data_IF_723881092213
#
_entry.id   IF_723881092213
#
_cell.length_a   1.000
_cell.length_b   1.000
_cell.length_c   1.000
_cell.angle_alpha   90.00
_cell.angle_beta   90.00
_cell.angle_gamma   90.00
#
_symmetry.space_group_name_H-M   'P 1'
#
loop_
_entity.id
_entity.type
_entity.pdbx_description
1 polymer ?
#
# COMPACT_ATOMS: atom_id res chain seq x y z
N UNK A 1 -5.63 -44.13 -28.12
CA UNK A 1 -5.12 -43.10 -28.49
C UNK A 1 -6.33 -42.30 -28.00
N UNK A 2 -6.96 -41.30 -26.90
CA UNK A 2 -7.78 -40.08 -27.17
C UNK A 2 -7.66 -39.23 -28.03
N UNK A 3 -9.11 -38.95 -28.17
CA UNK A 3 -9.48 -37.80 -29.31
C UNK A 3 -8.68 -36.67 -29.26
N UNK A 4 -8.23 -35.82 -29.73
CA UNK A 4 -7.57 -34.80 -29.55
C UNK A 4 -8.26 -33.41 -28.70
N UNK A 5 -9.81 -33.54 -29.11
CA UNK A 5 -10.95 -32.94 -28.71
C UNK A 5 -11.20 -33.34 -27.26
N UNK A 6 -10.91 -34.60 -26.58
CA UNK A 6 -11.11 -35.17 -25.40
C UNK A 6 -10.55 -34.85 -24.51
N UNK A 7 -8.91 -34.89 -24.69
CA UNK A 7 -7.76 -34.70 -24.14
C UNK A 7 -8.14 -33.27 -23.33
N UNK A 8 -8.31 -32.06 -24.69
CA UNK A 8 -8.70 -30.69 -24.22
C UNK A 8 -9.65 -30.85 -23.27
N UNK A 9 -10.93 -31.12 -23.27
CA UNK A 9 -12.09 -31.20 -22.13
C UNK A 9 -11.70 -31.53 -21.03
N UNK A 10 -10.79 -32.83 -20.47
CA UNK A 10 -10.34 -33.16 -19.43
C UNK A 10 -9.20 -31.98 -19.08
N UNK A 11 -8.58 -31.58 -19.87
CA UNK A 11 -8.10 -30.50 -19.19
C UNK A 11 -7.90 -29.26 -18.86
N UNK A 12 -9.58 -28.65 -19.15
CA UNK A 12 -9.85 -27.37 -19.21
C UNK A 12 -11.03 -28.16 -17.73
N UNK A 13 -11.46 -28.90 -17.62
CA UNK A 13 -12.16 -29.76 -16.37
C UNK A 13 -10.95 -29.63 -15.13
N UNK A 14 -9.59 -30.01 -15.16
CA UNK A 14 -8.79 -30.03 -13.98
C UNK A 14 -8.76 -28.49 -13.96
N UNK A 15 -8.75 -27.40 -15.09
CA UNK A 15 -8.26 -26.69 -14.80
C UNK A 15 -9.35 -25.40 -13.78
N UNK A 16 -10.76 -25.66 -14.02
CA UNK A 16 -11.96 -25.27 -13.62
C UNK A 16 -11.86 -25.87 -12.33
N UNK A 17 -11.37 -27.09 -11.92
CA UNK A 17 -11.25 -27.69 -10.51
C UNK A 17 -9.85 -27.09 -9.47
N UNK A 18 -8.91 -26.62 -10.14
CA UNK A 18 -7.77 -26.21 -9.42
C UNK A 18 -8.35 -24.59 -9.42
N UNK A 19 -8.68 -24.06 -10.36
CA UNK A 19 -9.46 -22.18 -9.77
C UNK A 19 -10.51 -22.11 -8.61
N UNK A 20 -11.38 -23.70 -8.79
CA UNK A 20 -12.27 -23.70 -7.67
C UNK A 20 -11.42 -23.58 -6.07
N UNK A 21 -10.50 -24.04 -6.23
CA UNK A 21 -9.70 -23.94 -4.61
C UNK A 21 -9.74 -22.27 -4.09
N UNK A 22 -8.88 -21.62 -5.16
CA UNK A 22 -8.68 -20.49 -4.29
C UNK A 22 -10.14 -19.66 -4.31
N UNK A 23 -10.64 -19.70 -5.44
CA UNK A 23 -12.50 -19.30 -5.50
C UNK A 23 -13.09 -19.27 -4.18
N UNK A 24 -12.76 -20.97 -3.55
CA UNK A 24 -13.57 -21.39 -2.29
C UNK A 24 -13.16 -20.68 -1.19
N UNK A 25 -11.68 -20.30 -1.09
CA UNK A 25 -10.99 -19.32 -0.07
C UNK A 25 -11.34 -18.19 0.24
N UNK A 26 -11.44 -17.42 -0.92
CA UNK A 26 -11.75 -16.26 -1.36
C UNK A 26 -13.31 -15.60 -1.18
N UNK A 27 -14.31 -17.20 -1.47
CA UNK A 27 -15.80 -17.07 -1.58
C UNK A 27 -15.98 -17.19 0.61
N UNK A 28 -14.99 -18.36 1.35
CA UNK A 28 -15.07 -18.22 2.38
C UNK A 28 -14.56 -16.97 3.57
N UNK A 29 -13.11 -16.37 3.20
CA UNK A 29 -13.36 -15.35 3.62
C UNK A 29 -14.55 -14.01 3.63
N UNK A 30 -14.57 -13.85 2.24
CA UNK A 30 -16.19 -12.60 1.71
C UNK A 30 -17.36 -12.94 3.06
N UNK A 31 -17.27 -14.31 3.67
CA UNK A 31 -18.52 -14.02 4.55
C UNK A 31 -18.05 -13.35 5.95
N UNK A 32 -16.48 -13.04 5.62
CA UNK A 32 -16.20 -12.87 7.05
C UNK A 32 -16.07 -11.47 7.28
N UNK A 33 -15.28 -10.95 5.96
CA UNK A 33 -14.47 -9.68 5.68
C UNK A 33 -15.69 -8.71 4.77
N UNK A 34 -15.45 -7.50 5.30
CA UNK A 34 -16.40 -6.50 4.36
C UNK A 34 -15.54 -6.46 2.76
N UNK A 35 -16.52 -7.23 1.62
CA UNK A 35 -16.21 -6.98 0.39
C UNK A 35 -16.67 -5.91 -0.55
N UNK A 36 -16.19 -5.24 -1.90
CA UNK A 36 -16.54 -4.25 -2.21
C UNK A 36 -17.51 -4.89 -3.40
N UNK A 37 -18.47 -4.36 -3.70
CA UNK A 37 -18.73 -4.45 -5.01
C UNK A 37 -18.15 -5.43 -6.08
N UNK A 38 -17.32 -4.70 -6.48
CA UNK A 38 -16.54 -5.38 -7.67
C UNK A 38 -15.89 -6.44 -7.29
N UNK A 39 -15.38 -6.68 -6.09
CA UNK A 39 -15.08 -8.16 -5.59
C UNK A 39 -15.95 -8.96 -5.74
N UNK A 40 -16.76 -8.82 -5.22
CA UNK A 40 -18.32 -9.54 -5.46
C UNK A 40 -18.29 -10.29 -6.87
N UNK A 41 -18.75 -8.98 -7.73
CA UNK A 41 -18.81 -9.44 -8.88
C UNK A 41 -17.39 -10.43 -9.97
N UNK A 42 -16.34 -10.16 -9.16
CA UNK A 42 -15.04 -10.97 -9.59
C UNK A 42 -15.35 -12.47 -8.97
N UNK A 43 -15.57 -12.55 -7.90
CA UNK A 43 -16.32 -13.50 -7.24
C UNK A 43 -16.76 -14.80 -7.67
N UNK A 44 -18.13 -13.68 -8.29
CA UNK A 44 -19.57 -14.43 -9.01
C UNK A 44 -18.96 -14.85 -10.28
N UNK A 45 -18.27 -14.21 -10.92
CA UNK A 45 -18.17 -13.74 -12.34
C UNK A 45 -16.85 -15.44 -12.45
N UNK A 46 -16.35 -15.68 -11.40
CA UNK A 46 -14.98 -16.83 -11.57
C UNK A 46 -16.06 -17.81 -11.02
N UNK A 47 -16.94 -18.15 -10.02
CA UNK A 47 -17.56 -19.17 -9.73
C UNK A 47 -18.22 -19.97 -11.12
N UNK A 48 -19.06 -18.57 -11.80
CA UNK A 48 -19.33 -19.11 -13.38
C UNK A 48 -18.75 -19.86 -14.20
N UNK A 49 -17.44 -19.14 -14.28
CA UNK A 49 -16.36 -19.60 -15.31
C UNK A 49 -15.99 -20.89 -15.12
N UNK A 50 -15.65 -21.27 -13.43
CA UNK A 50 -14.54 -22.36 -13.40
C UNK A 50 -16.05 -23.79 -13.50
N UNK A 51 -16.84 -23.06 -12.54
CA UNK A 51 -18.40 -24.24 -13.00
C UNK A 51 -18.15 -24.17 -14.26
N UNK A 52 -18.35 -23.53 -15.79
CA UNK A 52 -18.29 -24.10 -16.65
C UNK A 52 -17.39 -24.71 -17.37
N UNK A 53 -16.00 -24.36 -16.81
CA UNK A 53 -14.43 -25.27 -17.21
C UNK A 53 -15.21 -26.64 -16.34
N UNK A 54 -15.49 -26.84 -15.46
CA UNK A 54 -15.94 -28.15 -14.73
C UNK A 54 -17.06 -29.19 -15.57
N UNK A 55 -17.67 -28.31 -15.80
CA UNK A 55 -18.67 -28.98 -16.83
C UNK A 55 -18.08 -29.86 -18.62
N UNK A 56 -17.18 -28.91 -18.84
CA UNK A 56 -16.40 -29.31 -20.11
C UNK A 56 -17.07 -30.86 -20.62
N UNK A 57 -16.55 -31.89 -19.47
CA UNK A 57 -16.74 -33.45 -20.36
C UNK A 57 -17.88 -33.96 -20.50
N UNK A 58 -18.92 -33.62 -19.87
CA UNK A 58 -20.29 -33.63 -20.42
C UNK A 58 -20.85 -32.84 -21.13
N UNK A 59 -19.88 -32.00 -21.85
CA UNK A 59 -21.03 -31.43 -23.06
C UNK A 59 -22.31 -30.62 -22.52
N UNK A 60 -22.51 -30.10 -21.55
CA UNK A 60 -23.87 -30.03 -20.95
C UNK A 60 -24.10 -28.47 -21.82
N UNK A 61 -25.45 -28.06 -22.51
CA UNK A 61 -25.66 -27.16 -23.12
C UNK A 61 -25.15 -25.85 -22.23
N UNK A 62 -25.91 -25.68 -20.89
CA UNK A 62 -25.44 -24.77 -19.99
C UNK A 62 -24.12 -24.57 -19.61
N UNK A 63 -22.78 -25.70 -20.04
CA UNK A 63 -21.59 -25.20 -20.18
C UNK A 63 -21.18 -23.63 -20.44
N UNK A 64 -21.58 -23.73 -22.06
CA UNK A 64 -21.15 -22.34 -22.63
C UNK A 64 -21.66 -21.20 -22.37
N UNK A 65 -22.96 -21.25 -21.39
CA UNK A 65 -23.39 -19.97 -20.90
C UNK A 65 -22.98 -19.38 -19.99
N UNK A 66 -22.38 -20.65 -18.98
CA UNK A 66 -21.73 -20.33 -17.51
C UNK A 66 -19.90 -19.65 -18.24
N UNK A 67 -19.41 -20.30 -18.67
CA UNK A 67 -18.06 -19.19 -19.14
C UNK A 67 -18.59 -18.83 -20.01
N UNK A 68 -19.31 -18.30 -21.02
CA UNK A 68 -19.47 -16.81 -21.50
C UNK A 68 -19.94 -15.62 -20.47
N UNK A 69 -21.33 -16.20 -19.44
CA UNK A 69 -21.39 -14.79 -18.68
C UNK A 69 -20.15 -14.81 -17.59
N UNK A 70 -19.67 -15.68 -17.20
CA UNK A 70 -18.64 -15.71 -16.15
C UNK A 70 -17.90 -14.48 -16.76
N UNK A 71 -16.95 -14.93 -18.05
CA UNK A 71 -16.52 -13.81 -18.46
C UNK A 71 -16.86 -12.77 -18.89
N UNK A 72 -18.07 -12.58 -19.66
CA UNK A 72 -18.98 -11.00 -19.22
C UNK A 72 -18.87 -10.36 -18.31
N UNK A 73 -19.07 -11.58 -17.02
CA UNK A 73 -19.50 -10.39 -15.72
C UNK A 73 -17.56 -9.97 -15.51
N UNK A 74 -17.03 -10.60 -15.70
CA UNK A 74 -15.23 -10.05 -15.35
C UNK A 74 -15.01 -9.32 -16.11
N UNK A 75 -14.42 -9.42 -17.97
CA UNK A 75 -14.31 -8.44 -18.48
C UNK A 75 -15.35 -6.89 -18.34
N UNK A 76 -16.41 -7.14 -18.11
CA UNK A 76 -17.06 -5.76 -17.38
C UNK A 76 -16.96 -4.63 -16.13
N UNK A 77 -16.65 -5.71 -15.14
CA UNK A 77 -15.83 -5.00 -13.87
C UNK A 77 -14.05 -4.97 -14.44
N UNK A 78 -13.67 -5.26 -15.04
CA UNK A 78 -12.30 -4.77 -15.46
C UNK A 78 -12.60 -3.49 -16.33
N UNK A 79 -13.78 -3.50 -17.24
CA UNK A 79 -13.89 -2.36 -18.01
C UNK A 79 -14.27 -0.77 -17.33
N UNK A 80 -15.08 -1.30 -16.10
CA UNK A 80 -15.85 -0.47 -15.27
C UNK A 80 -14.40 0.59 -14.77
N UNK A 81 -13.76 -0.45 -13.92
CA UNK A 81 -12.63 -0.09 -13.33
C UNK A 81 -11.55 0.88 -14.07
N UNK A 82 -11.23 0.26 -15.01
CA UNK A 82 -10.42 1.05 -16.15
C UNK A 82 -11.20 2.31 -16.34
N UNK A 83 -12.36 2.70 -16.48
CA UNK A 83 -13.15 3.60 -16.98
C UNK A 83 -12.86 4.80 -15.58
N UNK A 84 -13.55 4.34 -14.63
CA UNK A 84 -13.53 4.85 -13.49
C UNK A 84 -12.03 5.70 -12.94
N UNK A 85 -11.33 4.56 -13.00
CA UNK A 85 -9.88 4.88 -12.19
C UNK A 85 -8.98 6.18 -13.11
N UNK A 86 -9.19 5.57 -14.39
CA UNK A 86 -8.54 6.60 -15.78
C UNK A 86 -9.03 7.75 -15.86
N UNK A 87 -10.09 8.30 -15.77
CA UNK A 87 -11.46 9.25 -16.04
C UNK A 87 -11.50 10.04 -15.21
N UNK A 88 -10.62 10.10 -13.74
CA UNK A 88 -11.01 10.74 -12.53
C UNK A 88 -10.18 11.59 -12.32
N UNK A 89 -9.99 13.37 -12.24
CA UNK A 89 -9.74 14.05 -11.38
C UNK A 89 -9.43 14.40 -10.36
N UNK A 90 -9.04 13.33 -9.62
CA UNK A 90 -8.45 12.99 -8.38
C UNK A 90 -7.09 13.37 -8.16
N UNK A 91 -6.97 14.35 -6.82
CA UNK A 91 -5.49 14.61 -6.46
C UNK A 91 -4.63 13.39 -5.32
N UNK A 92 -4.84 11.92 -6.14
CA UNK A 92 -4.35 10.73 -5.62
C UNK A 92 -4.61 9.64 -6.73
N UNK A 93 -2.54 10.44 -7.53
CA UNK A 93 -2.80 9.06 -8.33
C UNK A 93 -1.14 8.22 -8.47
N UNK A 94 -1.42 7.22 -9.34
CA UNK A 94 -0.30 6.22 -9.19
C UNK A 94 0.05 6.14 -10.40
N UNK A 95 1.98 6.82 -10.58
CA UNK A 95 2.64 7.41 -11.74
C UNK A 95 3.43 6.39 -11.68
N UNK A 96 4.23 5.77 -12.91
CA UNK A 96 5.93 5.46 -13.32
C UNK A 96 7.11 6.24 -13.35
N UNK A 97 7.55 6.12 -12.34
CA UNK A 97 9.26 6.68 -12.18
C UNK A 97 10.28 5.48 -13.25
N UNK A 98 11.27 6.16 -13.26
CA UNK A 98 11.81 7.60 -13.46
C UNK A 98 11.01 8.11 -14.64
N UNK A 99 10.38 7.40 -15.52
CA UNK A 99 9.65 7.58 -16.56
C UNK A 99 8.02 8.10 -16.79
N UNK A 100 8.03 9.53 -16.57
CA UNK A 100 6.46 9.41 -16.61
C UNK A 100 5.33 9.34 -17.01
N UNK A 101 5.37 8.09 -17.65
CA UNK A 101 4.71 7.67 -18.98
C UNK A 101 3.02 6.96 -18.37
N UNK A 102 2.49 7.68 -17.74
CA UNK A 102 1.04 7.74 -17.00
C UNK A 102 0.87 6.72 -16.06
N UNK A 103 -0.06 5.87 -15.78
CA UNK A 103 -0.31 5.07 -15.01
C UNK A 103 -0.15 3.34 -15.80
N UNK A 104 0.01 2.23 -14.78
CA UNK A 104 -0.02 0.96 -15.37
C UNK A 104 -1.71 1.07 -15.29
N UNK A 105 -2.41 0.13 -16.70
CA UNK A 105 -3.25 -0.42 -16.55
C UNK A 105 -4.28 -1.40 -15.84
N UNK A 106 -2.49 -2.12 -15.03
CA UNK A 106 -2.90 -3.07 -14.39
C UNK A 106 -3.28 -2.96 -12.96
N UNK A 107 -2.52 -1.72 -12.34
CA UNK A 107 -3.41 -0.75 -11.09
C UNK A 107 -4.50 -0.24 -11.03
N UNK A 108 -5.42 -0.39 -12.02
CA UNK A 108 -7.10 -0.18 -11.96
C UNK A 108 -7.71 -1.14 -11.76
N UNK A 109 -7.15 -2.49 -11.84
CA UNK A 109 -7.71 -3.81 -12.58
C UNK A 109 -8.48 -4.58 -11.09
N UNK A 110 -8.16 -4.20 -9.90
CA UNK A 110 -8.33 -5.16 -8.50
C UNK A 110 -8.76 -3.63 -7.43
N UNK A 111 -9.35 -3.85 -6.85
CA UNK A 111 -10.31 -3.44 -5.60
C UNK A 111 -8.51 -3.56 -4.41
N UNK A 112 -7.84 -2.37 -3.89
CA UNK A 112 -7.13 -2.37 -3.12
C UNK A 112 -7.16 -2.92 -1.55
N UNK A 113 -8.68 -2.66 -1.47
CA UNK A 113 -9.39 -3.30 0.00
C UNK A 113 -9.96 -4.68 -0.04
N UNK A 114 -10.06 -5.12 -0.75
CA UNK A 114 -10.20 -6.14 -1.33
C UNK A 114 -8.92 -7.50 -1.22
N UNK A 115 -7.90 -6.38 -1.24
CA UNK A 115 -6.93 -7.12 -1.43
C UNK A 115 -6.19 -7.14 0.15
N UNK A 116 -6.64 -6.10 0.48
CA UNK A 116 -5.85 -5.64 2.36
C UNK A 116 -6.45 -6.55 2.59
N UNK A 117 -8.01 -6.68 2.90
CA UNK A 117 -8.83 -7.42 3.35
C UNK A 117 -8.76 -8.83 3.72
N UNK A 118 -8.88 -9.58 2.12
CA UNK A 118 -8.53 -10.91 1.91
C UNK A 118 -6.90 -11.56 2.51
N UNK A 119 -6.13 -10.61 2.59
CA UNK A 119 -4.51 -10.75 2.44
C UNK A 119 -4.67 -10.99 4.35
N UNK A 120 -4.85 -9.70 4.83
CA UNK A 120 -5.39 -9.88 6.54
C UNK A 120 -5.73 -10.66 7.05
N UNK A 121 -7.56 -11.28 6.51
CA UNK A 121 -7.57 -12.91 6.79
C UNK A 121 -7.37 -13.66 6.46
N UNK A 122 -6.66 -14.06 5.68
CA UNK A 122 -6.07 -15.43 5.27
C UNK A 122 -4.83 -15.50 6.40
N UNK A 123 -3.99 -14.25 5.97
CA UNK A 123 -2.73 -14.31 7.43
C UNK A 123 -3.21 -14.70 8.98
N UNK A 124 -4.61 -14.08 9.26
CA UNK A 124 -5.11 -14.46 10.56
C UNK A 124 -5.80 -16.02 10.67
N UNK A 125 -5.86 -16.55 9.42
CA UNK A 125 -5.98 -17.83 9.80
C UNK A 125 -5.01 -18.83 9.82
N UNK A 126 -3.88 -18.48 9.23
CA UNK A 126 -2.47 -19.52 9.18
C UNK A 126 -1.61 -18.75 10.43
N UNK A 127 -1.92 -17.94 11.15
CA UNK A 127 -1.93 -17.20 12.69
C UNK A 127 -0.38 -16.15 12.03
N UNK A 128 -0.43 -15.36 10.69
CA UNK A 128 0.08 -14.49 10.72
C UNK A 128 0.03 -12.97 11.16
N UNK A 129 -1.24 -12.79 11.87
CA UNK A 129 -1.59 -11.75 12.42
C UNK A 129 -2.69 -12.02 13.24
N UNK A 130 -2.25 -11.73 14.51
CA UNK A 130 -2.71 -12.27 15.97
C UNK A 130 -4.38 -12.14 16.65
N UNK A 131 -5.17 -12.21 17.13
CA UNK A 131 -6.56 -12.06 16.97
C UNK A 131 -6.78 -10.65 17.88
N UNK A 132 -5.68 -9.86 18.47
CA UNK A 132 -5.73 -8.89 19.20
C UNK A 132 -5.60 -7.92 18.07
N UNK A 133 -4.43 -8.42 17.17
CA UNK A 133 -3.77 -7.14 15.84
C UNK A 133 -5.29 -7.10 14.73
N UNK A 134 -6.00 -8.81 14.63
CA UNK A 134 -7.29 -8.47 14.09
C UNK A 134 -8.27 -8.19 14.36
N UNK A 135 -8.59 -7.79 15.51
CA UNK A 135 -9.74 -7.33 16.27
C UNK A 135 -9.49 -5.81 15.89
N UNK A 136 -11.27 -5.33 15.10
CA UNK A 136 -10.95 -3.88 14.69
C UNK A 136 -10.22 -3.41 13.29
N UNK A 137 -9.50 -4.17 12.77
CA UNK A 137 -8.71 -3.57 11.67
C UNK A 137 -9.34 -3.89 10.42
N UNK A 138 -10.37 -4.85 9.98
CA UNK A 138 -11.15 -4.79 9.10
C UNK A 138 -11.89 -3.37 9.46
N UNK A 139 -12.52 -3.31 10.10
CA UNK A 139 -13.36 -1.89 10.19
C UNK A 139 -12.50 -0.87 10.06
N UNK A 140 -11.27 -0.82 10.74
CA UNK A 140 -10.37 0.94 10.43
C UNK A 140 -10.23 0.88 9.01
N UNK A 141 -9.78 -0.38 8.48
CA UNK A 141 -9.44 -0.16 6.93
C UNK A 141 -10.59 -0.03 5.99
N UNK A 142 -11.55 -0.45 6.42
CA UNK A 142 -13.22 -0.15 5.25
C UNK A 142 -13.30 1.35 5.51
N UNK A 143 -13.24 1.68 7.05
CA UNK A 143 -13.40 3.08 7.20
C UNK A 143 -12.74 4.00 6.47
N UNK A 144 -11.24 3.97 6.81
CA UNK A 144 -10.28 4.07 6.06
C UNK A 144 -10.37 4.82 4.08
N UNK A 145 -11.18 3.16 3.73
CA UNK A 145 -10.70 3.57 1.78
C UNK A 145 -12.57 3.95 1.82
N UNK A 146 -13.19 4.18 2.65
CA UNK A 146 -14.52 4.88 2.29
C UNK A 146 -14.23 6.12 2.33
N UNK A 147 -13.53 7.37 3.54
CA UNK A 147 -13.33 8.73 3.31
C UNK A 147 -12.45 8.81 2.67
N UNK A 148 -11.48 7.80 1.54
CA UNK A 148 -10.53 8.21 0.73
C UNK A 148 -11.13 8.13 -0.72
N UNK A 149 -12.32 7.46 -0.77
CA UNK A 149 -13.26 7.18 -2.07
C UNK A 149 -13.86 8.70 -2.05
N UNK A 150 -14.57 9.00 -0.67
CA UNK A 150 -15.49 10.69 -0.53
C UNK A 150 -14.60 11.55 -1.07
N UNK A 151 -13.31 11.66 -1.05
CA UNK A 151 -12.50 12.37 -1.54
C UNK A 151 -11.83 12.40 -2.65
N UNK A 152 -11.79 11.26 -3.22
CA UNK A 152 -10.95 10.70 -4.30
C UNK A 152 -11.92 10.19 -5.28
N UNK A 153 -12.85 9.64 -5.17
CA UNK A 153 -13.33 8.60 -6.14
C UNK A 153 -13.03 7.07 -6.01
N UNK A 154 -13.19 6.76 -7.14
CA UNK A 154 -12.45 5.37 -6.97
C UNK A 154 -10.99 5.51 -7.85
N UNK A 155 -10.10 4.70 -7.15
CA UNK A 155 -8.49 5.38 -7.17
C UNK A 155 -7.54 4.00 -7.83
N UNK A 156 -6.60 4.31 -8.35
CA UNK A 156 -5.69 2.66 -8.74
C UNK A 156 -4.58 2.62 -7.55
N UNK A 157 -4.40 1.11 -7.47
CA UNK A 157 -3.50 0.78 -6.33
C UNK A 157 -2.12 0.36 -7.13
N UNK A 158 -0.76 0.17 -6.95
CA UNK A 158 0.15 -0.63 -7.25
C UNK A 158 0.52 -2.06 -6.62
N UNK A 159 -0.83 -2.29 -5.82
CA UNK A 159 -0.54 -3.70 -5.24
C UNK A 159 -0.24 -4.84 -6.35
N UNK A 160 -0.90 -4.62 -6.89
CA UNK A 160 -0.90 -6.24 -7.86
C UNK A 160 0.41 -6.02 -8.69
N UNK A 161 0.61 -5.21 -9.33
CA UNK A 161 2.22 -4.69 -9.91
C UNK A 161 3.11 -5.03 -8.72
N UNK A 162 2.89 -4.44 -7.72
CA UNK A 162 3.95 -4.95 -6.71
C UNK A 162 3.76 -6.63 -6.02
N UNK A 163 3.06 -7.44 -6.38
CA UNK A 163 3.05 -8.35 -6.22
C UNK A 163 3.49 -9.81 -6.96
N UNK A 164 3.33 -9.00 -8.34
CA UNK A 164 3.67 -9.61 -9.85
C UNK A 164 5.43 -9.05 -10.11
N UNK A 165 5.99 -8.72 -9.21
CA UNK A 165 7.60 -7.85 -9.18
C UNK A 165 7.68 -6.79 -10.24
N UNK A 166 6.94 -6.35 -10.39
CA UNK A 166 6.95 -5.03 -11.37
C UNK A 166 7.68 -4.03 -11.11
N UNK A 167 8.19 -3.64 -9.56
CA UNK A 167 8.87 -2.59 -9.07
C UNK A 167 10.10 -2.50 -9.36
N UNK A 168 11.11 -2.10 -10.11
CA UNK A 168 12.60 -2.31 -10.64
C UNK A 168 13.05 -0.40 -10.86
N UNK A 169 14.00 -0.52 -10.76
CA UNK A 169 14.32 1.37 -10.27
C UNK A 169 14.24 1.73 -11.73
N UNK A 170 14.54 1.14 -12.47
CA UNK A 170 13.84 1.69 -14.13
C UNK A 170 12.35 1.78 -14.29
N UNK A 171 11.53 1.31 -13.26
CA UNK A 171 10.16 1.48 -13.77
C UNK A 171 9.74 0.85 -12.65
N UNK A 172 9.16 1.75 -11.81
CA UNK A 172 8.63 1.29 -10.15
C UNK A 172 7.25 2.32 -10.49
N UNK A 173 6.16 1.53 -9.53
CA UNK A 173 5.37 2.68 -9.12
C UNK A 173 5.27 3.40 -8.15
N UNK A 174 4.45 4.90 -8.34
CA UNK A 174 4.41 5.95 -6.88
C UNK A 174 3.17 6.65 -6.86
N UNK A 175 2.87 6.36 -5.83
CA UNK A 175 1.62 7.06 -5.15
C UNK A 175 2.02 8.73 -4.79
N UNK A 176 1.10 9.11 -5.24
CA UNK A 176 1.63 10.79 -5.81
C UNK A 176 0.12 11.47 -5.06
N UNK A 177 0.02 11.91 -4.02
CA UNK A 177 -0.99 13.07 -3.63
C UNK A 177 -0.32 14.44 -3.72
N UNK A 178 -1.38 15.12 -4.64
CA UNK A 178 -1.33 16.84 -4.55
C UNK A 178 -1.67 17.32 -3.49
N UNK A 179 -1.79 18.28 -3.01
CA UNK A 179 -2.72 19.35 -2.08
C UNK A 179 -3.21 19.78 -2.81
N UNK A 180 -4.57 20.03 -1.96
CA UNK A 180 -5.48 20.74 -2.75
C UNK A 180 -5.30 22.07 -3.11
N UNK A 181 -3.95 22.86 -2.20
CA UNK A 181 -3.87 24.29 -2.41
C UNK A 181 -3.29 24.46 -3.93
N UNK A 182 -3.67 25.78 -4.33
CA UNK A 182 -3.44 26.44 -5.31
C UNK A 182 -1.83 26.72 -5.72
N UNK A 183 -1.63 26.80 -4.83
CA UNK A 183 0.43 26.97 -4.86
C UNK A 183 0.86 25.96 -3.76
N UNK A 184 1.45 24.77 -3.85
CA UNK A 184 1.67 24.26 -2.93
C UNK A 184 3.12 24.15 -2.19
N UNK A 185 3.32 24.10 -1.37
CA UNK A 185 4.29 24.38 -0.75
C UNK A 185 5.55 23.75 -0.90
N UNK A 186 6.98 24.42 -0.76
CA UNK A 186 7.75 23.80 -1.02
C UNK A 186 8.65 22.28 -0.01
N UNK A 187 7.51 21.75 0.34
CA UNK A 187 7.78 20.67 1.15
C UNK A 187 7.04 19.38 0.60
N UNK A 188 7.85 18.59 0.65
CA UNK A 188 7.41 16.64 0.21
C UNK A 188 7.57 15.98 1.24
N UNK A 189 6.94 15.03 1.25
CA UNK A 189 6.89 13.69 1.83
C UNK A 189 7.59 12.39 1.39
N UNK A 190 8.33 11.76 1.45
CA UNK A 190 8.40 10.85 1.05
C UNK A 190 7.94 9.29 1.93
N UNK A 191 7.30 8.46 1.69
CA UNK A 191 6.41 7.89 2.56
C UNK A 191 7.00 6.31 2.25
N UNK A 192 7.62 5.64 2.92
CA UNK A 192 8.03 4.35 2.52
C UNK A 192 7.15 2.86 3.45
N UNK A 193 6.64 2.62 2.58
CA UNK A 193 5.51 1.34 3.07
C UNK A 193 6.04 0.02 3.61
N UNK A 194 6.17 -0.63 4.46
CA UNK A 194 5.90 -1.95 5.11
C UNK A 194 5.86 -3.07 4.50
N UNK A 195 5.78 -4.15 5.31
CA UNK A 195 4.83 -5.64 4.37
C UNK A 195 3.69 -5.37 3.89
N UNK A 196 3.29 -6.31 2.93
CA UNK A 196 2.11 -6.17 2.08
C UNK A 196 2.78 -5.37 0.79
N UNK A 197 3.61 -4.61 0.76
CA UNK A 197 4.29 -3.49 -0.22
C UNK A 197 3.03 -2.31 -0.50
N UNK A 198 2.91 -1.29 -1.67
CA UNK A 198 2.86 -0.25 -1.38
C UNK A 198 1.18 0.16 -1.61
N UNK A 199 0.75 0.52 -0.51
CA UNK A 199 -0.77 0.91 -0.82
C UNK A 199 -0.84 2.29 -0.17
N UNK A 200 -2.37 2.71 -1.57
CA UNK A 200 -2.58 3.80 -1.37
C UNK A 200 -3.41 4.27 -0.35
N UNK A 201 -3.93 3.78 0.44
CA UNK A 201 -4.40 4.11 1.39
C UNK A 201 -3.59 4.44 2.71
N UNK A 202 -2.27 4.06 2.88
CA UNK A 202 -1.23 4.45 3.75
C UNK A 202 -0.57 5.88 3.33
N UNK A 203 -0.40 6.18 2.09
CA UNK A 203 -0.06 6.87 1.36
C UNK A 203 -1.15 8.33 1.87
N UNK A 204 -2.86 7.55 1.07
CA UNK A 204 -3.24 8.63 1.64
C UNK A 204 -3.72 9.12 3.29
N UNK A 205 -3.12 8.48 4.11
CA UNK A 205 -3.20 8.86 5.79
C UNK A 205 -2.02 9.77 5.96
N UNK A 206 -1.05 9.44 5.49
CA UNK A 206 0.39 10.57 5.40
C UNK A 206 -0.43 11.85 5.11
N UNK A 207 -0.94 11.83 3.49
CA UNK A 207 -1.06 13.25 3.35
C UNK A 207 -2.49 13.66 4.26
N UNK A 208 -3.25 13.09 4.63
CA UNK A 208 -4.08 13.89 5.08
C UNK A 208 -3.06 14.35 6.59
N UNK A 209 -2.35 13.72 7.41
CA UNK A 209 -1.47 14.34 8.55
C UNK A 209 -0.56 15.49 7.62
N UNK A 210 -0.38 15.63 6.64
CA UNK A 210 0.46 16.82 6.10
C UNK A 210 -0.61 17.86 5.52
N UNK A 211 -1.72 17.75 4.95
CA UNK A 211 -2.88 18.81 4.40
C UNK A 211 -2.53 20.15 4.93
N UNK A 212 -2.05 20.13 6.78
CA UNK A 212 -1.88 21.70 7.65
C UNK A 212 -0.51 22.33 6.61
N UNK A 213 0.16 21.36 5.97
CA UNK A 213 1.39 22.53 5.30
C UNK A 213 1.21 22.45 3.73
N UNK A 214 0.23 21.86 3.45
CA UNK A 214 0.27 21.96 2.05
C UNK A 214 0.75 21.29 0.88
N UNK A 215 1.97 19.90 1.61
CA UNK A 215 3.23 19.58 1.34
C UNK A 215 2.79 18.41 0.19
N UNK A 216 3.31 18.41 -0.82
CA UNK A 216 3.43 17.01 -1.79
C UNK A 216 3.65 15.64 -0.97
N UNK A 217 2.33 14.46 -0.88
CA UNK A 217 3.23 12.99 -0.58
C UNK A 217 3.31 11.80 -1.50
N UNK A 218 4.44 11.66 -1.90
CA UNK A 218 5.17 10.20 -2.88
C UNK A 218 5.69 9.84 -1.79
N UNK A 219 4.75 8.32 -2.56
CA UNK A 219 4.77 6.82 -1.67
C UNK A 219 5.34 6.02 -2.68
N UNK A 220 6.62 5.73 -2.94
CA UNK A 220 7.32 5.03 -4.23
C UNK A 220 6.77 3.16 -3.33
N UNK A 221 6.81 2.41 -4.56
CA UNK A 221 7.02 1.09 -4.41
C UNK A 221 8.38 0.49 -4.64
N UNK A 222 9.05 -0.45 -3.77
CA UNK A 222 9.34 -1.45 -3.70
C UNK A 222 8.77 -2.77 -4.05
N UNK A 223 9.56 -3.71 -3.65
CA UNK A 223 9.17 -5.28 -3.53
C UNK A 223 8.02 -5.34 -2.16
N UNK A 224 7.01 -6.48 -2.26
CA UNK A 224 5.88 -6.91 -1.55
C UNK A 224 6.21 -6.89 0.22
N UNK A 225 7.75 -7.19 0.46
CA UNK A 225 8.49 -7.36 1.60
C UNK A 225 8.76 -5.95 2.45
N UNK A 226 8.75 -4.68 1.54
CA UNK A 226 9.31 -3.67 1.78
C UNK A 226 10.67 -3.44 2.08
N UNK A 227 11.66 -4.46 1.45
CA UNK A 227 13.05 -4.32 1.68
C UNK A 227 14.02 -3.27 0.93
N UNK A 228 13.75 -2.12 1.66
CA UNK A 228 14.06 -1.09 1.34
C UNK A 228 15.90 -0.84 1.20
N UNK A 229 16.35 -1.92 2.23
CA UNK A 229 17.55 -1.60 2.32
C UNK A 229 18.54 -2.63 1.19
N UNK A 230 17.46 -3.22 0.21
CA UNK A 230 18.43 -3.87 -1.26
C UNK A 230 18.98 -2.37 -1.95
N UNK A 231 20.00 -2.51 -2.68
CA UNK A 231 20.05 -1.95 -3.81
C UNK A 231 19.10 -1.34 -4.73
N UNK A 232 18.31 -2.13 -5.19
CA UNK A 232 17.06 -1.60 -5.72
C UNK A 232 16.14 -0.25 -5.14
N UNK A 233 16.12 -0.65 -3.63
CA UNK A 233 15.02 0.57 -2.00
C UNK A 233 15.83 1.72 -2.80
N UNK A 234 17.43 1.63 -2.92
CA UNK A 234 18.32 3.09 -2.53
C UNK A 234 18.34 3.76 -4.07
N UNK A 235 17.95 2.58 -5.48
CA UNK A 235 18.14 3.46 -6.83
C UNK A 235 16.52 3.79 -6.66
N UNK A 236 15.73 3.51 -6.07
CA UNK A 236 14.05 3.79 -6.34
C UNK A 236 14.49 5.19 -5.74
N UNK A 237 14.82 5.53 -4.26
CA UNK A 237 14.70 6.53 -3.44
C UNK A 237 15.41 7.70 -3.83
N UNK A 238 16.79 7.65 -4.51
CA UNK A 238 17.17 8.45 -5.42
C UNK A 238 16.91 9.06 -6.27
N UNK A 239 15.97 8.34 -7.21
CA UNK A 239 14.96 8.63 -8.01
C UNK A 239 13.62 9.06 -7.81
N UNK A 240 13.24 9.20 -6.48
CA UNK A 240 12.23 9.60 -5.89
C UNK A 240 12.88 10.77 -5.43
N UNK A 241 13.64 11.35 -4.94
CA UNK A 241 14.38 12.48 -4.36
C UNK A 241 14.58 13.37 -6.16
N UNK A 242 14.68 12.75 -7.16
CA UNK A 242 15.17 13.36 -8.24
C UNK A 242 13.68 13.81 -8.73
N UNK A 243 12.64 13.24 -8.61
CA UNK A 243 10.97 13.60 -9.62
C UNK A 243 11.22 15.15 -8.26
N UNK A 244 10.91 14.80 -7.05
CA UNK A 244 10.39 15.63 -6.27
C UNK A 244 11.64 17.59 -6.47
N UNK A 245 12.60 17.17 -6.87
CA UNK A 245 13.47 17.86 -7.14
C UNK A 245 13.27 18.81 -8.43
N UNK A 246 12.53 18.16 -9.18
CA UNK A 246 11.78 18.01 -10.41
C UNK A 246 10.66 19.24 -10.74
N UNK A 247 10.25 19.04 -9.47
CA UNK A 247 9.00 19.60 -8.82
C UNK A 247 9.19 21.22 -7.96
N UNK A 248 10.70 21.15 -7.73
CA UNK A 248 11.00 22.81 -7.19
C UNK A 248 10.64 22.40 -5.84
N UNK A 249 10.79 20.87 -5.26
CA UNK A 249 10.50 20.49 -4.04
C UNK A 249 11.84 21.16 -3.22
N UNK A 250 11.55 21.91 -2.07
CA UNK A 250 13.38 22.23 -1.37
C UNK A 250 13.57 21.66 -0.20
N UNK A 251 12.32 21.34 0.52
CA UNK A 251 12.31 20.09 2.22
C UNK A 251 11.55 19.02 1.74
N UNK A 252 12.26 18.06 2.21
CA UNK A 252 11.30 16.13 2.33
C UNK A 252 12.17 16.07 3.43
N UNK A 253 10.76 15.23 3.67
CA UNK A 253 10.96 14.75 5.46
C UNK A 253 10.71 12.90 4.88
N UNK A 254 11.52 12.43 4.77
CA UNK A 254 11.61 11.12 4.99
C UNK A 254 10.84 10.15 6.19
N UNK A 255 9.84 9.60 6.16
CA UNK A 255 9.28 8.22 6.65
C UNK A 255 8.61 7.50 6.16
N UNK A 256 8.04 6.38 7.28
CA UNK A 256 8.25 4.88 6.86
C UNK A 256 7.17 4.27 8.11
N UNK A 257 6.80 3.30 7.47
CA UNK A 257 5.83 2.61 8.73
C UNK A 257 6.80 0.78 8.56
N UNK A 258 6.86 0.12 9.89
CA UNK A 258 7.22 -0.95 9.58
C UNK A 258 8.64 -1.34 9.06
N UNK A 259 8.48 -2.09 8.33
CA UNK A 259 9.93 -2.41 7.56
C UNK A 259 10.28 -1.43 6.65
N UNK A 260 8.97 -0.42 6.29
CA UNK A 260 9.50 0.90 5.85
C UNK A 260 10.28 1.98 6.43
N UNK A 261 9.89 2.23 7.91
CA UNK A 261 10.62 2.60 9.10
C UNK A 261 12.07 2.30 9.02
N UNK A 262 12.55 0.93 9.05
CA UNK A 262 13.30 -0.12 8.69
C UNK A 262 14.30 0.41 8.09
N UNK A 263 13.69 0.46 6.81
CA UNK A 263 14.12 1.17 5.62
C UNK A 263 14.66 2.95 5.82
N UNK A 264 13.97 3.57 5.96
CA UNK A 264 14.51 4.91 6.90
C UNK A 264 16.14 5.04 7.47
N UNK A 265 15.53 3.98 8.75
CA UNK A 265 17.32 3.86 9.46
C UNK A 265 18.67 3.53 8.66
N UNK A 266 18.00 2.62 7.39
CA UNK A 266 19.23 2.06 6.25
C UNK A 266 19.56 2.87 5.67
N UNK A 267 18.77 3.50 5.25
CA UNK A 267 18.88 4.80 3.93
C UNK A 267 19.37 5.92 4.36
N UNK A 268 19.53 6.11 5.40
CA UNK A 268 19.76 7.48 5.92
C UNK A 268 21.63 7.82 5.55
N UNK A 269 22.16 6.67 5.82
CA UNK A 269 23.47 6.77 5.97
C UNK A 269 24.13 7.14 4.18
N UNK A 270 23.11 6.55 3.42
CA UNK A 270 23.91 6.86 2.04
C UNK A 270 22.72 8.13 1.50
N UNK A 271 21.64 8.91 2.42
CA UNK A 271 20.71 10.46 1.73
C UNK A 271 21.02 11.40 2.76
N UNK A 272 22.25 10.95 3.82
CA UNK A 272 22.61 12.28 4.71
C UNK A 272 22.88 13.56 3.92
N UNK A 273 23.58 13.05 2.77
CA UNK A 273 24.48 14.33 1.94
C UNK A 273 22.82 14.94 0.53
N UNK A 274 22.10 14.53 1.05
CA UNK A 274 20.84 15.01 0.16
C UNK A 274 20.33 16.18 0.52
N UNK A 275 20.76 17.37 0.12
CA UNK A 275 20.32 18.51 0.84
C UNK A 275 19.09 19.21 0.88
N UNK A 276 18.04 18.53 0.05
CA UNK A 276 16.91 18.83 0.57
C UNK A 276 16.32 17.91 1.74
N UNK A 277 16.82 16.93 2.29
CA UNK A 277 16.27 16.08 3.21
C UNK A 277 15.90 16.90 5.00
N UNK A 278 15.06 17.29 5.60
CA UNK A 278 14.83 18.26 6.17
C UNK A 278 14.25 17.68 7.56
N UNK A 279 14.19 16.15 7.69
CA UNK A 279 13.83 15.72 8.73
C UNK A 279 13.48 13.82 8.67
N UNK A 280 13.15 13.17 9.72
CA UNK A 280 13.27 11.65 9.55
C UNK A 280 11.73 11.46 10.61
N UNK A 281 10.63 10.36 10.43
CA UNK A 281 9.82 9.89 10.87
C UNK A 281 9.62 8.44 10.63
N UNK A 282 9.54 7.65 12.12
CA UNK A 282 9.13 6.10 11.89
C UNK A 282 8.03 6.01 12.79
N UNK A 283 7.58 5.08 12.37
CA UNK A 283 5.84 4.54 12.50
C UNK A 283 6.00 3.56 12.75
N UNK A 284 6.16 2.48 14.08
CA UNK A 284 6.19 0.93 14.25
C UNK A 284 7.30 0.14 13.71
N UNK A 285 8.43 0.89 13.80
CA UNK A 285 9.60 0.51 12.84
C UNK A 285 10.77 1.32 12.88
N UNK A 286 12.30 0.73 13.82
CA UNK A 286 13.26 1.69 14.07
C UNK A 286 14.26 1.57 13.56
N UNK A 287 15.72 1.29 13.30
CA UNK A 287 16.49 1.04 12.82
C UNK A 287 17.70 2.04 12.82
N UNK A 288 18.88 1.54 12.91
CA UNK A 288 20.23 2.46 13.23
C UNK A 288 20.09 3.48 13.73
N UNK A 289 20.02 3.80 14.92
CA UNK A 289 20.25 5.01 15.44
C UNK A 289 21.05 5.94 15.63
N UNK A 290 22.31 5.24 15.45
CA UNK A 290 23.77 6.08 15.01
C UNK A 290 23.71 6.86 14.13
N UNK A 291 23.68 5.61 12.83
CA UNK A 291 23.35 6.86 11.81
C UNK A 291 22.31 8.03 11.78
N UNK A 292 21.40 7.40 12.39
CA UNK A 292 20.24 8.64 12.73
C UNK A 292 20.28 9.60 13.29
N UNK A 293 21.02 9.86 14.25
CA UNK A 293 21.85 10.53 15.21
C UNK A 293 22.64 11.31 14.28
N UNK A 294 24.08 11.11 13.71
CA UNK A 294 24.94 11.34 12.78
C UNK A 294 24.54 12.60 12.26
N UNK A 295 23.10 12.15 11.65
CA UNK A 295 22.33 13.19 10.78
C UNK A 295 22.44 14.76 11.49
N UNK A 296 22.15 14.94 12.34
CA UNK A 296 21.54 16.07 13.24
C UNK A 296 20.05 16.61 12.75
N UNK A 297 19.45 15.71 12.05
CA UNK A 297 18.11 15.80 11.25
C UNK A 297 17.00 15.84 12.72
N UNK A 298 16.33 16.87 12.37
CA UNK A 298 14.71 16.53 13.70
C UNK A 298 13.79 15.07 13.25
N UNK A 299 13.80 14.14 14.70
CA UNK A 299 13.02 12.74 14.36
C UNK A 299 12.02 13.13 15.19
N UNK A 300 10.98 11.89 14.09
CA UNK A 300 9.68 11.70 14.96
C UNK A 300 9.74 10.11 14.99
N UNK A 301 9.54 9.83 16.43
CA UNK A 301 8.93 8.38 16.26
C UNK A 301 7.81 8.11 17.01
N UNK A 302 6.60 7.23 16.17
CA UNK A 302 5.34 7.00 16.71
C UNK A 302 5.61 5.33 16.84
N UNK A 303 5.01 4.77 17.59
CA UNK A 303 5.43 3.59 18.28
C UNK A 303 3.71 3.26 18.98
N UNK A 304 3.28 1.62 19.03
CA UNK A 304 2.52 1.19 19.34
C UNK A 304 3.00 0.59 20.64
N UNK A 305 2.25 1.11 21.78
CA UNK A 305 2.96 0.32 23.09
C UNK A 305 2.37 -1.31 23.17
N UNK A 306 1.54 -1.86 22.87
CA UNK A 306 1.11 -3.43 22.35
C UNK A 306 1.93 -3.54 21.50
N UNK A 307 2.46 -3.43 20.51
CA UNK A 307 3.54 -4.03 18.95
C UNK A 307 3.88 -5.30 19.36
N UNK A 308 3.26 -6.27 18.69
CA UNK A 308 4.16 -7.56 19.29
C UNK A 308 5.08 -8.15 18.01
N UNK A 309 5.37 -7.25 17.31
CA UNK A 309 5.91 -7.46 16.25
C UNK A 309 7.41 -6.27 16.17
N UNK A 310 7.20 -5.19 16.33
CA UNK A 310 8.47 -4.62 16.60
C UNK A 310 7.66 -3.84 18.20
N UNK A 311 8.43 -4.76 18.82
CA UNK A 311 8.43 -4.40 20.89
C UNK A 311 8.55 -2.69 20.98
N UNK A 312 7.58 -2.14 21.54
CA UNK A 312 7.66 -0.72 22.46
C UNK A 312 8.96 -0.66 22.86
N UNK A 313 10.06 -1.66 23.61
CA UNK A 313 11.40 -1.69 24.43
C UNK A 313 12.21 -1.23 22.90
N UNK A 314 12.05 -1.94 21.89
CA UNK A 314 12.82 -1.46 20.79
C UNK A 314 12.83 -0.17 19.84
N UNK A 315 11.85 0.78 20.29
CA UNK A 315 11.55 2.05 20.16
C UNK A 315 12.19 2.79 21.26
N UNK A 316 11.70 2.98 22.55
CA UNK A 316 12.31 3.12 23.44
C UNK A 316 13.95 3.48 23.71
N UNK A 317 14.39 2.33 23.36
CA UNK A 317 15.91 2.26 23.34
C UNK A 317 16.22 3.04 21.98
N UNK A 318 15.66 2.69 20.78
CA UNK A 318 16.21 4.13 19.63
C UNK A 318 16.22 5.22 19.54
N UNK A 319 15.18 5.71 20.70
CA UNK A 319 14.76 7.19 21.43
C UNK A 319 16.17 7.44 21.95
N UNK A 320 16.53 6.65 23.10
CA UNK A 320 17.49 6.81 24.16
C UNK A 320 19.03 6.80 23.98
N UNK A 321 19.09 6.29 22.13
CA UNK A 321 20.39 6.19 21.39
C UNK A 321 20.08 7.36 20.59
N UNK A 322 19.33 8.29 20.35
CA UNK A 322 19.71 9.26 19.63
C UNK A 322 19.45 10.31 20.44
N UNK A 323 18.79 10.42 21.84
CA UNK A 323 19.46 11.53 22.77
C UNK A 323 18.61 12.83 22.51
N UNK A 324 18.69 14.07 22.71
CA UNK A 324 18.07 15.36 22.87
C UNK A 324 17.38 15.60 21.20
N UNK A 325 16.56 16.01 20.94
CA UNK A 325 15.75 16.40 19.85
C UNK A 325 14.84 15.51 19.11
N UNK A 326 14.90 14.34 19.72
CA UNK A 326 13.87 13.30 18.79
C UNK A 326 12.24 13.63 19.53
N UNK A 327 11.31 13.60 19.32
CA UNK A 327 10.09 13.32 19.35
C UNK A 327 9.47 12.17 19.43
N UNK A 328 9.53 11.70 20.57
CA UNK A 328 8.65 10.50 20.67
C UNK A 328 7.21 10.15 21.23
N UNK A 329 6.20 9.44 20.66
CA UNK A 329 4.65 9.08 20.57
C UNK A 329 4.49 7.73 21.01
N UNK A 330 3.80 7.54 22.18
CA UNK A 330 3.45 6.14 22.32
C UNK A 330 2.25 6.33 22.76
N UNK A 331 1.46 4.91 21.83
CA UNK A 331 0.17 5.28 21.88
C UNK A 331 -0.41 3.73 22.44
N UNK A 332 -1.32 3.57 22.78
CA UNK A 332 -2.00 2.77 23.17
C UNK A 332 -2.70 1.87 22.41
N UNK A 333 -1.85 1.26 21.31
CA UNK A 333 -2.21 0.31 20.11
C UNK A 333 -1.08 -0.90 19.65
N UNK A 334 -1.28 -1.72 18.76
CA UNK A 334 -0.74 -2.78 18.20
C UNK A 334 -0.16 -2.42 17.21
N UNK A 335 1.10 -3.19 16.50
CA UNK A 335 1.58 -2.77 14.85
C UNK A 335 0.77 -2.03 13.97
N UNK A 336 -0.45 -1.85 13.92
CA UNK A 336 -1.48 -1.63 12.67
C UNK A 336 -1.93 0.17 13.29
N UNK A 337 -1.18 0.46 14.16
CA UNK A 337 -1.63 1.63 14.85
C UNK A 337 -2.17 3.19 13.34
N UNK A 338 -1.19 3.25 12.35
CA UNK A 338 -1.48 3.92 11.70
C UNK A 338 -2.70 3.82 10.70
N UNK A 339 -3.79 2.29 11.13
CA UNK A 339 -4.88 2.36 10.16
C UNK A 339 -6.04 2.50 11.74
N UNK A 340 -5.41 1.43 12.69
CA UNK A 340 -6.65 1.62 13.97
C UNK A 340 -6.61 3.28 14.62
N UNK A 341 -5.51 3.98 15.03
CA UNK A 341 -5.47 5.22 15.62
C UNK A 341 -4.99 6.25 14.55
N UNK A 342 -5.27 6.35 13.53
CA UNK A 342 -5.08 6.95 11.96
C UNK A 342 -5.28 8.56 12.82
N UNK A 343 -6.23 9.04 13.38
CA UNK A 343 -6.43 10.20 13.88
C UNK A 343 -5.16 10.73 14.67
N UNK A 344 -4.62 10.03 15.81
CA UNK A 344 -3.47 10.05 16.86
C UNK A 344 -2.36 10.02 16.14
N UNK A 345 -1.76 9.11 15.05
CA UNK A 345 -0.77 9.23 14.04
C UNK A 345 -0.55 10.64 13.28
N UNK A 346 -2.06 10.65 12.62
CA UNK A 346 -2.17 12.38 11.76
C UNK A 346 -1.91 13.31 12.62
N UNK A 347 -2.22 13.77 13.86
CA UNK A 347 -2.03 14.32 14.52
C UNK A 347 -0.48 14.60 14.99
N UNK A 348 -0.22 13.73 15.55
CA UNK A 348 1.57 13.54 15.84
C UNK A 348 2.52 14.07 15.24
N UNK A 349 2.02 13.60 13.28
CA UNK A 349 3.35 13.90 12.15
C UNK A 349 2.60 15.64 12.40
N UNK A 350 1.37 15.81 11.74
CA UNK A 350 1.01 17.24 11.67
C UNK A 350 1.42 18.37 12.91
N UNK A 351 1.24 18.09 14.25
CA UNK A 351 2.00 18.64 14.78
C UNK A 351 3.23 18.93 15.10
N UNK A 352 4.15 17.71 14.69
CA UNK A 352 5.38 17.68 14.63
C UNK A 352 6.64 19.09 13.23
N UNK A 353 5.65 18.40 12.11
CA UNK A 353 5.84 19.31 10.92
C UNK A 353 5.42 20.39 11.28
N UNK A 354 4.62 21.26 11.69
CA UNK A 354 4.54 22.14 12.07
C UNK A 354 5.14 23.38 12.50
N UNK A 355 6.02 22.68 13.78
CA UNK A 355 6.70 22.83 14.47
C UNK A 355 8.14 22.87 14.00
N UNK A 356 8.74 21.98 13.16
CA UNK A 356 10.20 22.23 11.97
C UNK A 356 9.90 23.52 11.26
N UNK A 357 8.43 23.74 10.10
CA UNK A 357 8.48 24.40 9.58
C UNK A 357 8.24 25.95 10.14
N UNK A 358 7.86 25.99 11.21
CA UNK A 358 8.08 27.07 11.85
C UNK A 358 9.73 27.45 12.37
N UNK A 359 10.23 26.66 13.00
CA UNK A 359 11.89 26.91 13.00
C UNK A 359 12.63 27.74 11.76
N UNK A 360 12.25 27.02 10.28
CA UNK A 360 12.68 27.18 8.78
C UNK A 360 12.81 28.79 8.25
N UNK A 361 11.48 29.37 9.00
CA UNK A 361 10.70 30.85 8.83
C UNK A 361 11.40 31.77 9.27
#
# INVERSE_FOLDING_TARGET
>A
MLKSSTLLRYLLCLIGILLSIPILALVTLAFITPVTVSGILYLFGSILLASGLILTPWQLKTRNALVLGGLIVILSVIGLRLYLTLNETSNLKVIVLPSTRGTRSLNALIDEQDTLLFGEGLLHLIGGVSPHEHEGLALAVTAAYQEARVANGVFSSPVLSTYIGFQKPDAFDVVVIEPSAERPSPVGIIFLHGFTGNVSIQCWQIARAVDRIDAVTVCPSTNWIGEWWLPEGEAIIRETFGYLREKSIQRIYLGGFSNGGGGVGRLISILADEPELSGLFFIAGVRNAQAVHETGLPVLVIQGANDERIPVEAARQFVADLGEGVTYVELEADHFLIMKQTQAVQEAISAWLLEQEKTLK
#
